data_IF_683392112712
#
_entry.id   IF_683392112712
#
_cell.length_a   1.000
_cell.length_b   1.000
_cell.length_c   1.000
_cell.angle_alpha   90.00
_cell.angle_beta   90.00
_cell.angle_gamma   90.00
#
_symmetry.space_group_name_H-M   'P 1'
#
loop_
_entity.id
_entity.type
_entity.pdbx_description
1 polymer ?
#
# COMPACT_ATOMS: atom_id res chain seq x y z
N UNK A 1 -53.58 0.64 16.54
CA UNK A 1 -52.99 0.96 15.35
C UNK A 1 -52.33 -0.44 14.91
N UNK A 2 -52.89 -0.82 13.71
CA UNK A 2 -52.27 -1.97 13.38
C UNK A 2 -50.80 -1.67 12.86
N UNK A 3 -49.96 -2.77 13.16
CA UNK A 3 -48.30 -2.88 12.94
C UNK A 3 -48.63 -2.39 10.76
N UNK A 4 -47.95 -2.05 10.46
CA UNK A 4 -47.49 -2.02 9.76
C UNK A 4 -46.32 -3.23 8.43
N UNK A 5 -46.27 -4.01 9.82
CA UNK A 5 -44.81 -5.44 9.40
C UNK A 5 -46.05 -6.70 10.26
N UNK A 6 -45.88 -7.76 9.55
CA UNK A 6 -46.43 -9.01 10.63
C UNK A 6 -44.83 -9.02 11.07
N UNK A 7 -45.05 -9.88 12.26
CA UNK A 7 -44.13 -10.02 13.48
C UNK A 7 -42.99 -10.83 11.83
N UNK A 8 -43.23 -12.25 11.52
CA UNK A 8 -42.98 -13.18 11.18
C UNK A 8 -41.56 -11.98 9.14
N UNK A 9 -42.53 -10.86 9.40
CA UNK A 9 -41.94 -9.65 8.24
C UNK A 9 -41.07 -8.93 8.94
N UNK A 10 -41.38 -8.63 10.12
CA UNK A 10 -40.10 -7.96 10.77
C UNK A 10 -38.94 -8.78 11.51
N UNK A 11 -39.02 -10.03 11.36
CA UNK A 11 -38.04 -11.38 11.62
C UNK A 11 -37.39 -11.53 10.78
N UNK A 12 -37.68 -11.51 9.02
CA UNK A 12 -36.92 -11.88 8.21
C UNK A 12 -36.63 -9.99 7.60
N UNK A 13 -36.94 -9.09 7.76
CA UNK A 13 -36.31 -7.77 7.68
C UNK A 13 -35.23 -7.49 8.46
N UNK A 14 -35.22 -7.87 9.89
CA UNK A 14 -34.29 -7.91 10.33
C UNK A 14 -32.93 -8.99 10.55
N UNK A 15 -33.20 -10.36 10.06
CA UNK A 15 -32.42 -11.02 9.75
C UNK A 15 -31.53 -10.66 8.32
N UNK A 16 -31.92 -10.33 6.94
CA UNK A 16 -31.42 -10.04 6.31
C UNK A 16 -30.60 -8.25 5.89
N UNK A 17 -31.05 -7.49 7.40
CA UNK A 17 -30.37 -6.08 7.14
C UNK A 17 -28.74 -6.67 8.01
N UNK A 18 -29.31 -7.93 8.89
CA UNK A 18 -27.93 -8.15 9.73
C UNK A 18 -27.19 -8.97 8.95
N UNK A 19 -27.31 -9.76 8.05
CA UNK A 19 -26.53 -10.60 7.12
C UNK A 19 -25.93 -9.72 5.93
N UNK A 20 -26.68 -8.84 5.66
CA UNK A 20 -25.92 -7.77 4.70
C UNK A 20 -24.62 -6.74 5.60
N UNK A 21 -25.43 -6.46 6.64
CA UNK A 21 -24.22 -5.91 7.70
C UNK A 21 -23.02 -6.43 7.85
N UNK A 22 -23.40 -7.90 8.23
CA UNK A 22 -21.49 -8.45 8.22
C UNK A 22 -20.96 -9.05 6.99
N UNK A 23 -22.02 -8.85 6.06
CA UNK A 23 -21.32 -9.27 4.73
C UNK A 23 -20.65 -8.05 4.01
N UNK A 24 -20.75 -6.76 4.40
CA UNK A 24 -20.18 -5.81 4.07
C UNK A 24 -19.15 -5.57 5.19
N UNK A 25 -19.18 -5.41 6.51
CA UNK A 25 -18.34 -5.83 7.04
C UNK A 25 -17.10 -6.64 6.87
N UNK A 26 -17.53 -7.54 6.27
CA UNK A 26 -16.45 -9.06 5.95
C UNK A 26 -15.48 -8.19 4.54
N UNK A 27 -16.37 -7.92 3.99
CA UNK A 27 -15.72 -6.95 2.89
C UNK A 27 -14.67 -6.04 2.97
N UNK A 28 -15.30 -5.36 4.02
CA UNK A 28 -14.54 -3.90 4.33
C UNK A 28 -12.93 -4.82 4.91
N UNK A 29 -13.46 -5.25 5.78
CA UNK A 29 -12.45 -5.83 6.33
C UNK A 29 -10.92 -6.59 5.73
N UNK A 30 -11.31 -7.62 4.60
CA UNK A 30 -10.83 -8.07 3.45
C UNK A 30 -10.11 -7.04 2.79
N UNK A 31 -10.67 -6.02 3.06
CA UNK A 31 -10.48 -5.19 1.76
C UNK A 31 -9.32 -4.50 2.39
N UNK A 32 -9.45 -4.15 3.42
CA UNK A 32 -8.61 -3.24 4.31
C UNK A 32 -7.00 -3.87 4.54
N UNK A 33 -7.18 -5.63 4.84
CA UNK A 33 -6.21 -6.39 5.28
C UNK A 33 -5.27 -6.40 3.83
N UNK A 34 -5.73 -6.45 2.65
CA UNK A 34 -5.72 -6.59 1.39
C UNK A 34 -4.74 -5.39 0.94
N UNK A 35 -5.27 -4.27 1.07
CA UNK A 35 -4.73 -2.54 1.04
C UNK A 35 -3.15 -2.55 1.55
N UNK A 36 -3.15 -3.24 2.97
CA UNK A 36 -2.19 -3.07 3.87
C UNK A 36 -0.81 -4.15 3.70
N UNK A 37 -1.65 -5.06 3.35
CA UNK A 37 -0.11 -6.10 2.63
C UNK A 37 0.37 -5.47 1.06
N UNK A 38 -0.28 -5.12 0.47
CA UNK A 38 0.00 -4.43 -0.70
C UNK A 38 1.05 -3.12 -0.23
N UNK A 39 0.08 -2.13 0.53
CA UNK A 39 1.19 -1.41 1.12
C UNK A 39 2.46 -1.37 1.59
N UNK A 40 2.42 -2.79 2.64
CA UNK A 40 4.07 -3.83 3.32
C UNK A 40 5.18 -3.77 2.27
N UNK A 41 4.09 -4.12 1.09
CA UNK A 41 4.91 -4.85 0.13
C UNK A 41 6.10 -3.80 -0.71
N UNK A 42 5.10 -2.42 -1.11
CA UNK A 42 5.97 -1.55 -1.93
C UNK A 42 6.67 -1.03 -1.29
N UNK A 43 6.41 -0.61 0.65
CA UNK A 43 7.01 -0.55 1.52
C UNK A 43 8.38 -0.54 1.54
N UNK A 44 8.34 -2.45 1.63
CA UNK A 44 9.65 -2.68 1.40
C UNK A 44 10.52 -3.15 0.46
N UNK A 45 9.73 -3.04 -0.85
CA UNK A 45 10.89 -2.70 -1.94
C UNK A 45 11.72 -1.01 -2.20
N UNK A 46 10.62 -0.64 -1.51
CA UNK A 46 11.28 0.78 -1.91
C UNK A 46 12.47 1.02 -0.86
N UNK A 47 12.18 0.63 0.51
CA UNK A 47 13.51 0.35 1.44
C UNK A 47 14.19 -0.20 1.44
N UNK A 48 14.02 -1.70 0.54
CA UNK A 48 15.29 -1.98 -0.16
C UNK A 48 16.24 -1.47 -1.52
N UNK A 49 15.91 -0.21 -2.08
CA UNK A 49 16.59 0.27 -2.80
C UNK A 49 17.19 1.66 -2.14
N UNK A 50 16.21 1.79 -1.29
CA UNK A 50 16.85 3.17 -0.46
C UNK A 50 18.12 2.59 0.28
N UNK A 51 18.23 1.53 0.92
CA UNK A 51 19.27 0.91 1.63
C UNK A 51 20.59 0.56 0.29
N UNK A 52 20.11 0.24 -0.16
CA UNK A 52 21.36 0.08 -1.53
C UNK A 52 21.88 1.28 -1.97
N UNK A 53 20.94 2.28 -1.66
CA UNK A 53 21.51 3.65 -1.83
C UNK A 53 22.17 4.03 -1.34
N UNK A 54 22.47 3.56 0.06
CA UNK A 54 22.70 4.64 1.39
C UNK A 54 22.21 5.77 1.99
N UNK A 55 21.05 5.82 1.26
CA UNK A 55 20.00 6.69 1.70
C UNK A 55 19.13 6.66 3.06
N UNK A 56 19.41 7.51 4.14
CA UNK A 56 18.96 7.23 5.49
C UNK A 56 17.61 8.47 5.87
N UNK A 57 16.55 8.26 5.14
CA UNK A 57 15.47 8.84 6.03
C UNK A 57 14.96 9.56 7.25
N UNK A 58 15.74 8.27 7.94
CA UNK A 58 15.35 8.44 9.24
C UNK A 58 16.26 9.66 10.16
N UNK A 59 17.40 10.14 9.53
CA UNK A 59 18.06 11.46 9.78
C UNK A 59 17.48 12.55 9.05
N UNK A 60 16.82 11.99 8.25
CA UNK A 60 16.04 13.56 7.37
C UNK A 60 15.26 14.73 8.18
N UNK A 61 15.54 15.91 8.71
CA UNK A 61 15.03 17.08 9.23
C UNK A 61 13.79 17.19 8.43
N UNK A 62 14.11 17.57 7.23
CA UNK A 62 13.16 18.05 6.41
C UNK A 62 11.73 17.36 5.88
N UNK A 63 10.88 18.07 6.36
CA UNK A 63 9.52 18.01 5.84
C UNK A 63 9.61 17.45 4.01
N UNK A 64 9.95 18.23 3.84
CA UNK A 64 10.29 18.44 1.91
C UNK A 64 10.63 16.13 1.42
N UNK A 65 11.63 16.00 1.65
CA UNK A 65 12.27 14.81 1.86
C UNK A 65 11.31 13.91 2.66
N UNK A 66 11.04 13.75 3.82
CA UNK A 66 10.22 13.04 4.27
C UNK A 66 8.74 12.68 3.38
N UNK A 67 8.18 13.88 2.56
CA UNK A 67 6.91 13.25 1.84
C UNK A 67 6.99 13.43 0.36
N UNK A 68 8.48 13.64 0.08
CA UNK A 68 9.15 12.95 -1.30
C UNK A 68 9.13 11.49 -0.85
N UNK A 69 9.93 10.90 -0.03
CA UNK A 69 9.98 9.52 0.75
C UNK A 69 8.46 8.79 0.54
N UNK A 70 7.29 9.34 1.06
CA UNK A 70 6.07 8.92 1.08
C UNK A 70 5.02 8.61 -0.22
N UNK A 71 5.49 9.72 -1.36
CA UNK A 71 5.27 9.62 -2.61
C UNK A 71 6.13 8.52 -3.46
N UNK A 72 7.16 8.40 -3.21
CA UNK A 72 8.18 7.19 -3.45
C UNK A 72 7.55 5.72 -2.85
N UNK A 73 7.17 5.74 -1.77
CA UNK A 73 6.28 4.63 -1.60
C UNK A 73 4.79 4.08 -2.34
N UNK A 74 4.25 5.54 -2.38
CA UNK A 74 2.86 5.41 -3.18
C UNK A 74 3.06 5.01 -4.89
N UNK A 75 4.48 5.66 -5.26
CA UNK A 75 4.77 5.10 -6.40
C UNK A 75 5.20 3.75 -6.94
N UNK A 76 5.33 3.25 -5.79
CA UNK A 76 5.92 1.78 -6.04
C UNK A 76 5.16 0.99 -5.53
N UNK A 77 3.85 1.19 -5.32
CA UNK A 77 3.09 0.27 -5.40
C UNK A 77 1.73 0.53 -6.53
N UNK A 78 1.71 1.12 -7.29
CA UNK A 78 1.14 1.49 -8.43
C UNK A 78 2.23 0.95 -9.69
N UNK A 79 3.37 1.29 -9.63
CA UNK A 79 4.61 0.75 -10.38
C UNK A 79 3.71 -0.52 -11.35
N UNK A 80 4.30 -0.68 -12.61
CA UNK A 80 3.81 -1.43 -13.34
C UNK A 80 4.91 -2.69 -13.90
N UNK A 81 6.19 -1.84 -13.12
CA UNK A 81 7.43 -3.18 -12.83
C UNK A 81 7.86 -3.68 -12.15
N UNK A 82 6.85 -4.10 -10.41
CA UNK A 82 6.80 -4.92 -9.70
C UNK A 82 7.79 -6.18 -9.90
N UNK A 83 7.40 -6.60 -10.79
CA UNK A 83 7.89 -7.74 -11.19
C UNK A 83 9.86 -8.20 -11.96
N UNK A 84 9.60 -6.82 -12.38
CA UNK A 84 11.30 -6.34 -13.05
C UNK A 84 11.83 -6.21 -11.78
N UNK A 85 11.25 -5.53 -10.88
CA UNK A 85 11.82 -5.08 -9.85
C UNK A 85 12.42 -5.82 -8.88
N UNK A 86 11.89 -6.89 -9.04
CA UNK A 86 11.61 -7.86 -7.68
C UNK A 86 12.78 -8.70 -8.48
N UNK A 87 13.47 -8.83 -9.89
CA UNK A 87 14.05 -9.43 -10.07
C UNK A 87 15.13 -9.04 -10.03
N UNK A 88 15.07 -7.32 -10.20
CA UNK A 88 15.96 -7.03 -10.36
C UNK A 88 17.09 -7.18 -8.69
N UNK A 89 16.08 -6.73 -7.70
CA UNK A 89 16.68 -6.94 -6.33
C UNK A 89 16.89 -8.28 -5.95
N UNK A 90 16.75 -9.28 -6.77
CA UNK A 90 16.94 -10.56 -6.02
C UNK A 90 18.58 -11.13 -6.23
N UNK A 91 19.21 -10.21 -7.29
CA UNK A 91 20.46 -9.95 -7.58
C UNK A 91 21.15 -8.80 -6.52
N UNK A 92 21.82 -9.37 -5.30
CA UNK A 92 22.56 -8.30 -4.28
C UNK A 92 23.56 -8.03 -4.81
N UNK A 93 24.62 -8.16 -6.52
CA UNK A 93 25.01 -7.41 -6.81
C UNK A 93 24.90 -6.14 -7.84
N UNK A 94 23.92 -6.26 -7.95
CA UNK A 94 23.01 -4.74 -8.65
C UNK A 94 22.79 -4.04 -8.00
N UNK A 95 23.55 -2.45 -8.67
CA UNK A 95 23.89 -1.06 -7.61
C UNK A 95 23.01 -0.20 -8.19
N UNK A 96 22.78 0.45 -7.78
CA UNK A 96 21.98 2.20 -8.54
C UNK A 96 20.61 1.72 -7.88
N UNK A 97 19.65 2.08 -9.28
CA UNK A 97 18.37 2.30 -9.25
C UNK A 97 17.80 1.21 -10.18
N UNK A 98 16.62 0.57 -9.57
CA UNK A 98 16.06 -0.14 -10.72
C UNK A 98 15.99 0.75 -12.10
N UNK A 99 15.92 -0.34 -13.12
CA UNK A 99 15.67 0.76 -14.31
C UNK A 99 14.11 1.06 -15.05
N UNK A 100 13.81 1.89 -15.21
CA UNK A 100 12.61 2.42 -15.26
C UNK A 100 11.59 2.62 -14.51
N UNK A 101 12.67 2.69 -12.81
CA UNK A 101 12.00 3.27 -11.70
C UNK A 101 11.39 4.15 -11.55
N UNK A 102 9.72 4.55 -11.63
CA UNK A 102 9.36 5.95 -11.38
C UNK A 102 9.77 6.97 -10.50
N UNK A 103 10.67 6.59 -9.40
CA UNK A 103 11.73 7.10 -8.46
C UNK A 103 13.09 7.52 -8.84
N UNK A 104 12.83 6.95 -10.00
CA UNK A 104 14.79 7.03 -10.35
C UNK A 104 15.01 8.63 -9.94
N UNK A 105 14.67 9.77 -10.55
CA UNK A 105 14.77 11.10 -10.56
C UNK A 105 15.51 11.09 -8.96
N UNK A 106 14.02 11.13 -8.13
CA UNK A 106 13.94 11.61 -7.09
C UNK A 106 15.46 10.81 -5.76
N UNK A 107 15.61 9.45 -6.59
CA UNK A 107 16.64 8.55 -5.60
C UNK A 107 18.00 9.04 -5.65
N UNK A 108 18.11 9.09 -7.43
CA UNK A 108 19.59 9.83 -7.57
C UNK A 108 19.20 11.08 -7.14
N UNK A 109 18.39 12.05 -6.77
CA UNK A 109 19.25 13.52 -5.74
C UNK A 109 18.97 13.02 -4.66
N UNK A 110 18.93 12.38 -3.92
CA UNK A 110 19.19 11.73 -2.52
C UNK A 110 20.19 11.34 -2.35
N UNK A 111 20.63 10.60 -3.21
CA UNK A 111 22.06 9.63 -3.27
C UNK A 111 22.84 10.88 -3.31
N UNK A 112 22.99 11.71 -3.86
CA UNK A 112 24.07 12.82 -3.91
C UNK A 112 23.98 13.57 -2.78
N UNK A 113 23.80 13.62 -1.58
CA UNK A 113 23.19 14.26 -0.49
C UNK A 113 23.66 12.99 0.65
#
# INVERSE_FOLDING_TARGET
MEPLLTTNEMVTFLALTTILGLFAAMVRYSWRVAAGAMAGQGAARFHEVVRRLGIDFARADDEFTLRGAAVGVRRCLTCGRQEACDAWLADPGNKGVPPGCPNESFLREQSQH
#
